data_IF_952170749837
#
_entry.id   IF_952170749837
#
_cell.length_a   1.000
_cell.length_b   1.000
_cell.length_c   1.000
_cell.angle_alpha   90.00
_cell.angle_beta   90.00
_cell.angle_gamma   90.00
#
_symmetry.space_group_name_H-M   'P 1'
#
loop_
_entity.id
_entity.type
_entity.pdbx_description
1 polymer ?
#
# COMPACT_ATOMS: atom_id res chain seq x y z
N UNK A 1 -4.82 11.26 24.33
CA UNK A 1 -5.32 10.16 23.40
C UNK A 1 -3.36 10.31 22.59
N UNK A 2 -2.90 9.55 22.30
CA UNK A 2 -2.90 7.94 23.30
C UNK A 2 -1.36 7.57 21.95
N UNK A 3 -0.15 8.08 22.10
CA UNK A 3 0.58 7.66 21.48
C UNK A 3 0.96 5.70 20.98
N UNK A 4 0.27 4.99 21.78
CA UNK A 4 -0.70 3.84 21.79
C UNK A 4 -1.37 3.83 19.87
N UNK A 5 -2.42 4.99 19.88
CA UNK A 5 -3.23 4.48 18.59
C UNK A 5 -2.12 4.40 17.24
N UNK A 6 -1.43 5.37 17.31
CA UNK A 6 -0.44 5.47 16.52
C UNK A 6 0.33 3.91 16.17
N UNK A 7 1.25 3.39 17.42
CA UNK A 7 1.72 2.27 17.43
C UNK A 7 1.16 1.46 17.12
N UNK A 8 -0.10 1.02 17.56
CA UNK A 8 -1.03 0.17 16.22
C UNK A 8 -1.75 0.01 15.54
N UNK A 9 -1.53 1.69 15.14
CA UNK A 9 -1.95 1.79 13.23
C UNK A 9 -0.44 1.24 12.85
N UNK A 10 0.65 1.97 12.97
CA UNK A 10 1.73 1.53 12.70
C UNK A 10 1.91 -0.04 12.82
N UNK A 11 2.07 -1.02 13.74
CA UNK A 11 1.82 -2.64 13.83
C UNK A 11 0.92 -3.15 12.94
N UNK A 12 -0.24 -2.45 12.52
CA UNK A 12 -1.47 -2.99 11.30
C UNK A 12 -1.08 -2.79 10.04
N UNK A 13 -0.19 -1.72 9.89
CA UNK A 13 0.42 -1.40 8.43
C UNK A 13 1.68 -2.37 8.23
N UNK A 14 2.42 -2.78 9.30
CA UNK A 14 3.53 -3.70 9.06
C UNK A 14 3.63 -4.85 8.66
N UNK A 15 2.13 -5.58 9.74
CA UNK A 15 1.87 -6.83 9.82
C UNK A 15 1.26 -6.85 8.22
N UNK A 16 0.59 -6.08 7.40
CA UNK A 16 -0.38 -6.44 6.57
C UNK A 16 0.78 -6.14 5.34
N UNK A 17 1.50 -5.62 5.19
CA UNK A 17 2.80 -5.36 4.60
C UNK A 17 3.90 -6.58 4.31
N UNK A 18 3.59 -7.02 5.26
CA UNK A 18 4.46 -8.43 6.21
C UNK A 18 3.96 -9.71 5.46
N UNK A 19 2.44 -9.31 5.21
CA UNK A 19 1.63 -10.57 5.08
C UNK A 19 1.63 -11.14 3.38
N UNK A 20 1.51 -10.08 2.76
CA UNK A 20 1.70 -10.84 1.23
C UNK A 20 3.06 -11.23 0.85
N UNK A 21 4.24 -11.03 0.71
CA UNK A 21 5.47 -11.43 0.73
C UNK A 21 5.86 -13.04 1.87
N UNK A 22 5.16 -13.07 2.79
CA UNK A 22 5.14 -14.09 3.67
C UNK A 22 4.56 -15.40 2.92
N UNK A 23 2.89 -14.79 2.57
CA UNK A 23 2.09 -16.03 2.35
C UNK A 23 2.31 -16.15 0.89
N UNK A 24 2.97 -15.48 -0.34
CA UNK A 24 3.31 -15.65 -1.57
C UNK A 24 4.23 -14.85 -2.13
N UNK A 25 5.62 -15.03 -1.41
CA UNK A 25 6.39 -14.63 -1.84
C UNK A 25 7.19 -14.44 -3.85
N UNK A 26 6.83 -15.33 -4.67
CA UNK A 26 6.91 -15.63 -5.63
C UNK A 26 5.61 -14.55 -6.51
N UNK A 27 4.52 -14.73 -6.24
CA UNK A 27 3.61 -14.12 -6.98
C UNK A 27 3.94 -12.01 -6.35
N UNK A 28 4.18 -11.74 -5.09
CA UNK A 28 5.01 -10.46 -4.95
C UNK A 28 6.19 -9.72 -5.49
N UNK A 29 7.08 -11.11 -5.68
CA UNK A 29 8.69 -10.53 -6.34
C UNK A 29 7.94 -10.56 -7.80
N UNK A 30 7.11 -11.16 -8.55
CA UNK A 30 6.54 -10.62 -9.96
C UNK A 30 5.59 -9.57 -10.16
N UNK A 31 5.06 -9.37 -9.10
CA UNK A 31 4.03 -7.79 -9.07
C UNK A 31 5.10 -7.32 -9.07
N UNK A 32 6.36 -6.85 -8.10
CA UNK A 32 7.63 -5.76 -8.11
C UNK A 32 7.98 -5.88 -8.95
N UNK A 33 8.56 -6.63 -10.15
CA UNK A 33 9.41 -6.76 -11.10
C UNK A 33 8.28 -6.13 -12.22
N UNK A 34 7.52 -6.54 -12.35
CA UNK A 34 6.64 -5.45 -13.39
C UNK A 34 6.28 -4.38 -13.14
N UNK A 35 6.08 -3.83 -11.55
CA UNK A 35 6.19 -2.20 -11.25
C UNK A 35 7.47 -1.83 -11.58
N UNK A 36 8.68 -2.65 -11.43
CA UNK A 36 10.08 -1.98 -11.69
C UNK A 36 10.07 -1.68 -13.46
N UNK A 37 9.39 -2.53 -14.40
CA UNK A 37 9.38 -2.40 -15.79
C UNK A 37 8.42 -1.23 -16.51
N UNK A 38 6.85 -1.19 -15.30
CA UNK A 38 6.14 0.41 -15.59
C UNK A 38 7.36 1.65 -16.17
N UNK A 39 6.86 2.36 -17.62
CA UNK A 39 7.72 3.48 -17.01
C UNK A 39 7.13 4.75 -16.16
N UNK A 40 8.25 5.25 -15.70
CA UNK A 40 7.89 6.49 -14.46
C UNK A 40 6.45 7.20 -14.73
N UNK A 41 6.06 7.47 -15.70
CA UNK A 41 4.73 7.80 -15.88
C UNK A 41 3.37 7.01 -15.71
N UNK A 42 3.35 5.70 -16.10
CA UNK A 42 2.68 5.06 -15.86
C UNK A 42 2.42 4.36 -13.64
N UNK A 43 3.72 4.41 -13.34
CA UNK A 43 4.28 4.57 -11.67
C UNK A 43 3.45 5.46 -11.09
N UNK A 44 3.83 6.79 -11.61
CA UNK A 44 2.82 8.27 -11.40
C UNK A 44 1.29 7.88 -11.34
N UNK A 45 0.96 7.68 -12.15
CA UNK A 45 -0.30 7.38 -12.55
C UNK A 45 -1.07 6.39 -11.95
N UNK A 46 -0.78 5.40 -11.71
CA UNK A 46 -0.81 4.51 -10.53
C UNK A 46 -0.76 4.53 -9.00
N UNK A 47 -0.27 5.69 -8.96
CA UNK A 47 0.25 6.49 -7.42
C UNK A 47 -1.08 7.24 -7.20
N UNK A 48 -1.05 7.90 -8.46
CA UNK A 48 -2.20 9.17 -8.41
C UNK A 48 -3.62 8.53 -8.16
N UNK A 49 -3.62 7.52 -8.73
CA UNK A 49 -5.27 6.64 -8.95
C UNK A 49 -5.65 6.36 -7.19
N UNK A 50 -4.22 5.61 -6.64
CA UNK A 50 -4.52 4.87 -5.21
C UNK A 50 -4.27 6.21 -4.18
N UNK A 51 -3.72 7.27 -4.71
CA UNK A 51 -3.93 8.46 -3.60
C UNK A 51 -5.33 9.20 -3.79
N UNK A 52 -5.71 9.39 -5.06
CA UNK A 52 -7.08 9.68 -5.34
C UNK A 52 -7.61 8.78 -4.66
N UNK A 53 -8.06 7.50 -4.99
CA UNK A 53 -9.11 6.28 -4.25
C UNK A 53 -9.31 6.35 -2.17
N UNK A 54 -7.85 6.78 -2.14
CA UNK A 54 -7.63 6.88 -0.56
C UNK A 54 -8.40 7.78 0.20
N UNK A 55 -8.24 9.13 -0.99
CA UNK A 55 -8.97 10.63 -0.33
C UNK A 55 -10.26 10.21 -0.74
N UNK A 56 -10.91 9.56 -2.07
CA UNK A 56 -12.14 9.64 -1.77
C UNK A 56 -12.98 8.39 -0.19
N UNK A 57 -12.30 7.24 -0.27
CA UNK A 57 -12.29 6.62 0.76
C UNK A 57 -12.60 7.27 2.45
N UNK A 58 -11.46 7.96 2.60
CA UNK A 58 -11.18 9.10 3.70
C UNK A 58 -12.61 9.97 3.59
N UNK A 59 -12.78 10.79 2.54
CA UNK A 59 -14.15 11.16 2.61
C UNK A 59 -15.17 11.05 3.08
N UNK A 60 -15.69 9.64 2.26
CA UNK A 60 -16.81 8.99 2.50
C UNK A 60 -16.35 8.23 3.89
N UNK A 61 -15.82 7.78 4.81
CA UNK A 61 -15.92 7.08 5.74
C UNK A 61 -16.04 8.19 7.05
N UNK A 62 -15.39 9.48 6.66
CA UNK A 62 -15.40 10.39 7.76
C UNK A 62 -16.74 11.26 7.90
#
# INVERSE_FOLDING_TARGET
MGWDVWLLGLGMVLVLEGLLPFLSPSAWRETMLRLCQMDDARLRMVGLGSMVAGLLLIVFLS
#
